data_IF_905904450206
#
_entry.id   IF_905904450206
#
_cell.length_a   1.000
_cell.length_b   1.000
_cell.length_c   1.000
_cell.angle_alpha   90.00
_cell.angle_beta   90.00
_cell.angle_gamma   90.00
#
_symmetry.space_group_name_H-M   'P 1'
#
loop_
_entity.id
_entity.type
_entity.pdbx_description
1 polymer ?
#
# COMPACT_ATOMS: atom_id res chain seq x y z
N UNK A 1 -6.55 51.22 61.96
CA UNK A 1 -5.70 49.71 61.56
C UNK A 1 -5.99 48.97 60.69
N UNK A 2 -4.64 49.02 59.83
CA UNK A 2 -5.34 47.88 58.76
C UNK A 2 -4.83 46.48 59.23
N UNK A 3 -6.45 45.58 58.51
CA UNK A 3 -5.98 44.16 58.48
C UNK A 3 -7.18 43.65 57.36
N UNK A 4 -6.58 43.04 56.28
CA UNK A 4 -7.11 42.30 55.51
C UNK A 4 -7.56 40.35 56.30
N UNK A 5 -8.26 39.84 55.48
CA UNK A 5 -7.44 38.45 55.34
C UNK A 5 -8.12 37.59 54.00
N UNK A 6 -7.31 37.23 53.29
CA UNK A 6 -6.99 36.43 52.56
C UNK A 6 -8.34 35.74 51.48
N UNK A 7 -8.31 35.77 50.19
CA UNK A 7 -8.83 35.41 49.57
C UNK A 7 -8.32 34.14 48.84
N UNK A 8 -8.97 32.78 49.28
CA UNK A 8 -8.35 31.63 49.09
C UNK A 8 -8.54 31.22 47.63
N UNK A 9 -7.36 31.14 46.83
CA UNK A 9 -7.30 31.04 45.28
C UNK A 9 -7.43 29.38 45.67
N UNK A 10 -8.49 28.42 45.22
CA UNK A 10 -8.45 27.10 44.71
C UNK A 10 -7.52 26.94 43.48
N UNK A 11 -6.25 26.53 43.12
CA UNK A 11 -6.05 26.27 41.95
C UNK A 11 -6.10 24.62 41.32
N UNK A 12 -7.32 24.88 40.89
CA UNK A 12 -8.44 23.68 40.27
C UNK A 12 -7.38 23.25 39.16
N UNK A 13 -6.04 22.45 39.53
CA UNK A 13 -5.03 21.21 38.20
C UNK A 13 -6.23 20.96 37.56
N UNK A 14 -6.65 21.51 36.28
CA UNK A 14 -7.46 20.59 35.61
C UNK A 14 -6.78 19.68 34.65
N UNK A 15 -6.07 18.32 35.41
CA UNK A 15 -5.05 16.88 34.46
C UNK A 15 -6.36 16.65 33.26
N UNK A 16 -6.00 17.73 32.41
CA UNK A 16 -6.42 16.77 30.99
C UNK A 16 -5.39 15.35 30.55
N UNK A 17 -6.60 14.10 30.89
CA UNK A 17 -6.14 13.05 31.14
C UNK A 17 -6.26 12.89 29.35
N UNK A 18 -4.79 13.25 28.58
CA UNK A 18 -4.48 12.52 27.18
C UNK A 18 -4.86 11.39 26.87
N UNK A 19 -5.87 10.91 26.18
CA UNK A 19 -6.86 9.86 25.71
C UNK A 19 -5.38 9.27 25.01
N UNK A 20 -4.30 8.42 25.58
CA UNK A 20 -3.72 7.52 25.03
C UNK A 20 -4.75 6.50 23.69
N UNK A 21 -4.71 6.90 22.46
CA UNK A 21 -5.47 6.01 21.77
C UNK A 21 -4.38 4.44 21.71
N UNK A 22 -5.11 3.97 22.63
CA UNK A 22 -4.55 2.46 22.99
C UNK A 22 -4.65 1.94 21.19
N UNK A 23 -4.12 2.16 20.24
CA UNK A 23 -4.51 1.17 18.83
C UNK A 23 -4.70 -0.25 19.62
N UNK A 24 -5.78 -0.94 19.61
CA UNK A 24 -5.52 -2.22 20.28
C UNK A 24 -5.17 -2.91 19.10
N UNK A 25 -4.21 -3.80 19.68
CA UNK A 25 -3.42 -4.66 18.84
C UNK A 25 -4.51 -5.99 18.54
N UNK A 26 -4.71 -6.14 17.63
CA UNK A 26 -5.88 -7.16 17.22
C UNK A 26 -5.31 -8.48 18.06
N UNK A 27 -6.81 -9.02 18.53
CA UNK A 27 -6.92 -10.23 18.98
C UNK A 27 -6.73 -11.96 19.07
N UNK A 28 -6.62 -11.57 17.81
CA UNK A 28 -6.32 -13.39 17.19
C UNK A 28 -4.71 -13.66 17.04
N UNK A 29 -4.61 -14.76 17.56
CA UNK A 29 -3.42 -15.27 17.44
C UNK A 29 -2.95 -15.11 15.66
N UNK A 30 -1.40 -15.32 16.06
CA UNK A 30 -0.55 -15.07 14.94
C UNK A 30 -1.28 -16.43 13.92
N UNK A 31 -1.09 -17.69 14.50
CA UNK A 31 -1.03 -18.50 13.75
C UNK A 31 -2.44 -18.71 12.69
N UNK A 32 -3.82 -17.93 13.38
CA UNK A 32 -4.88 -17.94 12.49
C UNK A 32 -4.99 -16.64 11.06
N UNK A 33 -3.58 -15.69 11.25
CA UNK A 33 -3.47 -14.48 10.42
C UNK A 33 -2.37 -15.31 9.47
N UNK A 34 -1.22 -15.52 9.80
CA UNK A 34 -0.17 -15.82 9.13
C UNK A 34 -0.34 -16.34 7.81
N UNK A 35 -1.32 -17.36 7.63
CA UNK A 35 -1.43 -18.17 6.24
C UNK A 35 -2.20 -16.93 5.12
N UNK A 36 -3.29 -16.17 5.45
CA UNK A 36 -3.63 -14.88 5.03
C UNK A 36 -2.58 -14.02 4.72
N UNK A 37 -1.56 -13.86 5.24
CA UNK A 37 -0.79 -12.60 5.26
C UNK A 37 0.10 -13.53 4.21
N UNK A 38 1.18 -14.58 4.39
CA UNK A 38 1.70 -15.48 3.49
C UNK A 38 1.01 -15.50 2.11
N UNK A 39 -0.18 -15.69 2.20
CA UNK A 39 -0.73 -15.51 0.71
C UNK A 39 -0.60 -14.15 0.04
N UNK A 40 -0.72 -13.27 0.55
CA UNK A 40 -0.34 -11.96 -0.47
C UNK A 40 0.89 -11.59 -0.26
N UNK A 41 1.78 -11.94 0.69
CA UNK A 41 3.61 -11.84 0.60
C UNK A 41 3.93 -12.36 -0.95
N UNK A 42 3.38 -13.95 -1.28
CA UNK A 42 3.87 -14.64 -2.08
C UNK A 42 3.01 -13.99 -3.44
N UNK A 43 2.18 -13.42 -3.53
CA UNK A 43 1.72 -12.89 -4.66
C UNK A 43 2.29 -11.22 -4.66
N UNK A 44 2.61 -10.72 -4.16
CA UNK A 44 3.70 -9.41 -4.19
C UNK A 44 4.93 -10.02 -4.42
N UNK A 45 5.69 -10.74 -4.10
CA UNK A 45 7.18 -11.46 -4.58
C UNK A 45 6.88 -11.99 -6.13
N UNK A 46 5.83 -12.85 -6.49
CA UNK A 46 5.47 -13.32 -8.24
C UNK A 46 5.56 -11.89 -9.01
N UNK A 47 4.73 -10.98 -8.39
CA UNK A 47 4.64 -9.66 -9.11
C UNK A 47 5.66 -8.56 -9.08
N UNK A 48 6.40 -8.60 -8.38
CA UNK A 48 7.91 -7.81 -8.33
C UNK A 48 8.77 -8.28 -9.18
N UNK A 49 8.61 -9.56 -9.39
CA UNK A 49 9.86 -10.69 -10.01
C UNK A 49 9.31 -10.27 -11.46
N UNK A 50 7.96 -10.58 -11.88
CA UNK A 50 7.60 -9.97 -12.75
C UNK A 50 7.96 -8.49 -13.71
N UNK A 51 8.10 -7.87 -12.43
CA UNK A 51 8.25 -5.86 -12.98
C UNK A 51 10.10 -6.19 -13.02
N UNK A 52 10.92 -6.89 -12.46
CA UNK A 52 11.98 -6.98 -12.32
C UNK A 52 12.50 -7.54 -14.41
N UNK A 53 11.26 -8.04 -14.55
CA UNK A 53 11.95 -8.23 -15.86
C UNK A 53 11.33 -7.87 -17.13
N UNK A 54 10.51 -6.65 -16.57
CA UNK A 54 9.73 -5.55 -17.51
C UNK A 54 11.11 -4.63 -17.15
N UNK A 55 11.42 -4.26 -15.89
CA UNK A 55 12.57 -3.27 -15.81
C UNK A 55 14.06 -3.41 -17.09
N UNK A 56 14.72 -4.67 -16.51
CA UNK A 56 15.57 -5.35 -17.05
C UNK A 56 15.85 -5.15 -18.76
N UNK A 57 14.37 -5.70 -19.38
CA UNK A 57 14.20 -5.98 -20.95
C UNK A 57 14.14 -4.55 -21.51
N UNK A 58 14.74 -4.56 -22.71
CA UNK A 58 14.49 -3.61 -23.86
C UNK A 58 13.27 -3.03 -23.74
N UNK A 59 13.14 -1.71 -24.07
CA UNK A 59 11.23 -1.14 -24.65
C UNK A 59 10.61 -2.11 -26.18
N UNK A 60 10.03 -2.94 -25.60
CA UNK A 60 8.85 -3.75 -26.59
C UNK A 60 8.46 -2.48 -27.68
N UNK A 61 8.55 -3.21 -29.33
CA UNK A 61 8.00 -2.30 -29.63
C UNK A 61 6.64 -3.05 -30.55
N UNK A 62 5.61 -2.36 -30.67
CA UNK A 62 4.33 -3.02 -31.44
C UNK A 62 4.10 -2.52 -32.52
N UNK A 63 3.38 -3.03 -33.33
CA UNK A 63 2.94 -2.69 -34.94
C UNK A 63 1.74 -1.66 -35.08
N UNK A 64 1.52 -1.96 -33.93
CA UNK A 64 -0.05 -0.90 -33.87
C UNK A 64 -0.08 0.05 -32.26
N UNK A 65 -0.60 1.21 -32.13
CA UNK A 65 -0.55 1.88 -30.71
C UNK A 65 -2.12 1.12 -29.83
N UNK A 66 -3.00 0.35 -30.65
CA UNK A 66 -3.55 -0.50 -29.96
C UNK A 66 -3.51 -2.18 -28.98
N UNK A 67 -1.71 -2.29 -29.62
CA UNK A 67 -1.47 -3.37 -29.01
C UNK A 67 -0.47 -2.84 -28.36
N UNK A 68 0.14 -1.84 -28.10
CA UNK A 68 0.93 -1.31 -27.02
C UNK A 68 -0.41 -1.16 -25.81
N UNK A 69 -1.02 0.16 -26.11
CA UNK A 69 -2.10 0.07 -25.26
C UNK A 69 -2.37 -1.65 -24.43
N UNK A 70 -2.99 -2.47 -24.97
CA UNK A 70 -3.48 -3.42 -24.41
C UNK A 70 -2.07 -4.01 -23.57
N UNK A 71 -0.90 -4.25 -24.28
CA UNK A 71 0.07 -4.64 -22.88
C UNK A 71 0.50 -3.61 -21.80
N UNK A 72 0.34 -2.24 -21.98
CA UNK A 72 0.19 -1.37 -21.39
C UNK A 72 -0.55 -1.23 -19.92
N UNK A 73 -1.54 -1.43 -20.55
CA UNK A 73 -3.35 -1.41 -19.69
C UNK A 73 -3.01 -3.06 -18.56
N UNK A 74 -2.17 -4.04 -19.28
CA UNK A 74 -1.88 -5.09 -19.03
C UNK A 74 -1.06 -5.16 -17.79
N UNK A 75 0.28 -4.10 -17.60
CA UNK A 75 1.04 -3.72 -16.56
C UNK A 75 0.90 -3.13 -15.39
N UNK A 76 -0.18 -2.02 -16.09
CA UNK A 76 -1.07 -1.31 -14.94
C UNK A 76 -2.33 -2.06 -13.96
N UNK A 77 -2.75 -2.96 -14.81
CA UNK A 77 -3.73 -3.92 -14.01
C UNK A 77 -2.51 -4.63 -13.00
N UNK A 78 -1.25 -5.03 -13.47
CA UNK A 78 -0.72 -5.89 -12.50
C UNK A 78 -0.28 -5.01 -11.45
N UNK A 79 -0.31 -3.72 -11.77
CA UNK A 79 0.33 -2.97 -10.43
C UNK A 79 -0.50 -2.40 -9.38
N UNK A 80 -2.23 -2.63 -9.91
CA UNK A 80 -3.29 -2.62 -9.13
C UNK A 80 -3.05 -3.38 -8.37
N UNK A 81 -2.98 -4.75 -9.05
CA UNK A 81 -2.56 -5.97 -7.97
C UNK A 81 -1.74 -5.92 -7.06
N UNK A 82 -0.26 -5.57 -7.04
CA UNK A 82 0.44 -5.42 -6.46
C UNK A 82 0.08 -4.43 -4.72
N UNK A 83 -0.23 -3.30 -5.53
CA UNK A 83 -1.09 -2.02 -4.66
C UNK A 83 -2.09 -3.08 -3.65
N UNK A 84 -2.95 -3.55 -4.44
CA UNK A 84 -4.12 -4.55 -3.91
C UNK A 84 -3.76 -5.35 -2.33
N UNK A 85 -2.52 -6.32 -2.55
CA UNK A 85 -2.25 -7.45 -2.13
C UNK A 85 -1.11 -6.59 -0.86
N UNK A 86 -0.53 -5.27 -1.15
CA UNK A 86 0.42 -4.92 -0.19
C UNK A 86 -0.64 -4.13 0.90
N UNK A 87 -1.65 -3.93 0.77
CA UNK A 87 -3.23 -3.15 1.42
C UNK A 87 -3.04 -4.09 2.14
N UNK A 88 -3.88 -4.82 1.57
CA UNK A 88 -4.43 -6.59 2.05
C UNK A 88 -3.76 -6.88 2.91
N UNK A 89 -2.57 -7.41 2.92
CA UNK A 89 -1.64 -7.62 3.75
C UNK A 89 -1.51 -6.67 5.37
N UNK A 90 -1.24 -6.04 4.98
CA UNK A 90 -1.33 -4.93 6.25
C UNK A 90 -2.61 -4.69 7.10
N UNK A 91 -3.63 -4.93 6.20
CA UNK A 91 -5.40 -4.97 6.82
C UNK A 91 -4.86 -6.44 7.43
N UNK A 92 -4.92 -7.80 6.85
CA UNK A 92 -5.05 -8.91 7.96
C UNK A 92 -3.95 -9.10 8.90
N UNK A 93 -2.69 -8.47 8.85
CA UNK A 93 -1.74 -8.15 10.23
C UNK A 93 -2.11 -7.40 11.00
N UNK A 94 -2.73 -6.72 10.83
CA UNK A 94 -3.72 -5.72 12.35
C UNK A 94 -4.36 -6.44 12.75
N UNK A 95 -5.18 -7.48 12.40
CA UNK A 95 -6.22 -8.60 13.66
C UNK A 95 -5.40 -9.06 14.46
N UNK A 96 -4.11 -9.60 14.74
CA UNK A 96 -3.10 -9.82 15.36
C UNK A 96 -1.79 -8.88 16.62
N UNK A 97 -1.81 -9.04 17.44
CA UNK A 97 -0.83 -8.24 18.43
C UNK A 97 0.88 -8.77 17.97
N UNK A 98 0.91 -10.28 17.18
CA UNK A 98 2.15 -10.25 17.08
C UNK A 98 2.91 -9.11 15.84
N UNK A 99 4.30 -8.82 16.50
CA UNK A 99 4.95 -7.57 15.94
C UNK A 99 5.90 -8.38 14.53
N UNK A 100 6.17 -9.44 14.71
CA UNK A 100 6.85 -10.24 13.21
C UNK A 100 5.82 -9.93 12.26
N UNK A 101 4.58 -10.83 12.21
CA UNK A 101 3.97 -10.78 11.23
C UNK A 101 3.41 -9.57 11.00
N UNK A 102 3.40 -8.51 11.57
CA UNK A 102 2.95 -7.16 11.38
C UNK A 102 4.19 -6.28 10.73
N UNK A 103 5.45 -6.60 11.12
CA UNK A 103 6.54 -6.22 10.15
C UNK A 103 7.25 -6.91 9.27
N UNK A 104 6.47 -8.11 8.63
CA UNK A 104 6.69 -8.93 7.46
C UNK A 104 5.59 -8.41 6.56
N UNK A 105 4.62 -8.13 6.93
CA UNK A 105 3.54 -7.36 6.20
C UNK A 105 3.82 -5.86 5.72
N UNK A 106 4.18 -5.10 6.20
CA UNK A 106 4.75 -4.08 6.24
C UNK A 106 5.85 -3.83 5.22
N UNK A 107 7.11 -4.43 5.22
CA UNK A 107 8.14 -4.76 4.21
C UNK A 107 7.88 -4.74 3.10
N UNK A 108 6.79 -5.43 2.00
CA UNK A 108 6.90 -5.15 0.82
C UNK A 108 6.54 -3.36 0.63
N UNK A 109 5.88 -2.69 1.41
CA UNK A 109 5.87 -1.00 1.05
C UNK A 109 6.74 -0.42 0.47
N UNK A 110 7.92 -0.68 0.16
CA UNK A 110 9.38 -0.90 -1.12
C UNK A 110 8.63 -0.76 -1.96
N UNK A 111 8.44 -1.62 -2.40
CA UNK A 111 7.88 -1.96 -3.46
C UNK A 111 6.99 -1.14 -4.54
N UNK A 112 6.21 -0.41 -3.53
CA UNK A 112 5.44 0.88 -4.02
C UNK A 112 6.29 1.39 -4.79
N UNK A 113 7.79 2.04 -4.35
CA UNK A 113 9.07 2.92 -5.32
C UNK A 113 9.27 2.04 -6.50
N UNK A 114 9.40 0.64 -6.42
CA UNK A 114 9.55 0.18 -8.07
C UNK A 114 8.71 0.26 -8.74
N UNK A 115 7.46 0.05 -8.63
CA UNK A 115 6.31 0.31 -9.00
C UNK A 115 6.38 1.33 -9.81
N UNK A 116 6.31 2.92 -9.35
CA UNK A 116 6.90 3.99 -9.72
C UNK A 116 8.18 3.99 -10.91
N UNK A 117 9.03 3.51 -10.56
CA UNK A 117 9.92 3.38 -11.59
C UNK A 117 9.34 2.58 -12.81
N UNK A 118 8.74 1.42 -12.40
CA UNK A 118 8.35 0.85 -14.02
C UNK A 118 7.09 1.56 -14.68
N UNK A 119 6.69 2.67 -13.97
CA UNK A 119 5.67 3.43 -14.55
C UNK A 119 6.95 4.64 -15.25
N UNK A 120 8.08 4.70 -14.74
CA UNK A 120 8.60 5.52 -15.49
C UNK A 120 9.27 5.37 -17.07
N UNK A 121 9.71 3.86 -16.46
CA UNK A 121 10.33 3.11 -17.82
C UNK A 121 8.75 3.03 -18.74
N UNK A 122 7.58 2.69 -18.66
CA UNK A 122 6.55 2.76 -19.58
C UNK A 122 6.12 3.52 -20.17
N UNK A 123 6.61 5.09 -19.86
CA UNK A 123 6.08 6.18 -20.23
C UNK A 123 7.37 6.48 -21.46
N UNK A 124 8.56 5.64 -21.07
CA UNK A 124 10.07 6.00 -22.12
C UNK A 124 9.32 5.39 -23.12
N UNK A 125 9.07 3.64 -22.99
CA UNK A 125 8.74 2.79 -23.98
C UNK A 125 7.47 3.52 -24.47
N UNK A 126 6.35 4.17 -24.14
CA UNK A 126 5.34 4.90 -25.09
C UNK A 126 5.95 5.56 -26.08
N UNK A 127 6.68 6.44 -25.48
CA UNK A 127 7.34 7.55 -26.37
C UNK A 127 8.25 6.98 -27.78
N UNK A 128 8.72 5.74 -27.88
CA UNK A 128 9.32 4.83 -28.57
C UNK A 128 7.96 4.15 -29.55
N UNK A 129 7.24 4.08 -29.03
CA UNK A 129 5.74 3.47 -29.56
C UNK A 129 5.23 4.77 -30.05
N UNK A 130 5.55 5.63 -30.00
CA UNK A 130 4.71 6.90 -30.92
C UNK A 130 3.00 7.57 -29.77
N UNK A 131 3.50 7.05 -28.75
CA UNK A 131 2.33 7.32 -28.00
C UNK A 131 2.94 7.84 -26.23
N UNK A 132 1.66 8.38 -25.51
CA UNK A 132 1.88 9.41 -24.40
C UNK A 132 1.30 9.19 -22.86
N UNK A 133 1.19 9.21 -22.06
CA UNK A 133 0.98 9.55 -21.27
C UNK A 133 1.40 9.95 -20.00
N UNK A 134 0.29 10.68 -18.72
CA UNK A 134 0.93 11.11 -17.56
C UNK A 134 0.59 10.11 -16.40
N UNK A 135 2.03 9.64 -15.81
CA UNK A 135 2.22 8.89 -14.98
C UNK A 135 1.41 9.22 -13.44
N UNK A 136 1.42 10.56 -13.32
CA UNK A 136 0.34 11.10 -12.11
C UNK A 136 -1.07 10.62 -12.22
N UNK A 137 -1.43 10.53 -13.85
CA UNK A 137 -2.48 10.50 -14.44
C UNK A 137 -2.85 8.10 -14.01
N UNK A 138 -1.90 7.81 -14.48
CA UNK A 138 -2.27 6.45 -14.18
C UNK A 138 -1.82 6.34 -12.96
N UNK A 139 -0.96 6.42 -12.00
CA UNK A 139 -0.98 6.52 -10.34
C UNK A 139 -2.39 6.76 -9.34
N UNK A 140 -3.20 8.17 -10.19
CA UNK A 140 -4.28 8.13 -9.34
C UNK A 140 -5.65 7.25 -9.64
N UNK A 141 -5.71 6.90 -10.96
CA UNK A 141 -5.92 5.72 -11.81
C UNK A 141 -6.21 4.59 -10.86
N UNK A 142 -4.98 3.66 -10.52
CA UNK A 142 -4.03 3.29 -9.55
C UNK A 142 -5.02 2.65 -8.45
N UNK A 143 -4.68 3.70 -7.40
CA UNK A 143 -5.23 4.17 -6.59
C UNK A 143 -6.45 3.91 -6.22
N UNK A 144 -7.39 4.61 -7.04
CA UNK A 144 -9.02 4.50 -7.72
C UNK A 144 -9.22 2.61 -7.24
N UNK A 145 -8.29 1.86 -8.10
CA UNK A 145 -8.80 0.59 -8.62
C UNK A 145 -8.08 -0.48 -7.48
N UNK A 146 -7.64 0.22 -6.73
CA UNK A 146 -7.31 -0.54 -5.79
C UNK A 146 -8.23 -1.66 -4.68
N UNK A 147 -9.24 -0.62 -3.95
CA UNK A 147 -10.44 -0.98 -3.55
C UNK A 147 -11.72 -2.22 -4.15
N UNK A 148 -11.46 -1.85 -4.91
CA UNK A 148 -12.23 -2.56 -6.07
C UNK A 148 -11.64 -3.86 -6.35
N UNK A 149 -10.71 -3.54 -6.82
CA UNK A 149 -9.78 -4.88 -6.83
C UNK A 149 -9.10 -6.42 -5.79
N UNK A 150 -9.37 -5.09 -4.45
CA UNK A 150 -9.36 -6.00 -2.82
C UNK A 150 -10.48 -6.72 -2.78
N UNK A 151 -11.73 -6.15 -3.16
CA UNK A 151 -12.69 -7.08 -3.03
C UNK A 151 -12.91 -8.46 -4.01
N UNK A 152 -12.36 -8.00 -5.19
CA UNK A 152 -12.18 -9.45 -5.73
C UNK A 152 -10.98 -10.31 -5.32
N UNK A 153 -10.17 -10.11 -4.80
CA UNK A 153 -9.10 -10.89 -4.31
C UNK A 153 -9.50 -12.28 -3.33
N UNK A 154 -9.94 -13.84 -3.86
CA UNK A 154 -10.18 -14.60 -3.34
C UNK A 154 -9.11 -15.28 -2.39
N UNK A 155 -8.92 -14.95 -1.10
CA UNK A 155 -8.10 -15.28 0.36
C UNK A 155 -8.08 -17.04 0.37
N UNK A 156 -7.54 -17.68 0.90
CA UNK A 156 -7.66 -18.93 1.86
C UNK A 156 -8.50 -18.27 3.04
N UNK A 157 -9.52 -19.51 3.29
CA UNK A 157 -9.91 -19.50 4.51
C UNK A 157 -9.48 -19.70 5.82
#
# INVERSE_FOLDING_TARGET
>A
MRLRPYISVVVGVLTWLGAVTVFAAGTKPAAEVLPRVEYHLRHIDDLAQHFEGVLRSPCQHFSTADEWKSYFDGEVDRVVLLVAHVEQAWVEAKQTGDDDVRRAAKAPRRRLEEARTLLDKLQKCASDNGTSFSQMGVWKKIEREVPDRQAQITQPQ
#
